data_IF_891043950901
#
_entry.id   IF_891043950901
#
_cell.length_a   1.000
_cell.length_b   1.000
_cell.length_c   1.000
_cell.angle_alpha   90.00
_cell.angle_beta   90.00
_cell.angle_gamma   90.00
#
_symmetry.space_group_name_H-M   'P 1'
#
loop_
_entity.id
_entity.type
_entity.pdbx_description
1 polymer ?
#
# COMPACT_ATOMS: atom_id res chain seq x y z
N UNK A 1 -0.04 -12.77 -15.37
CA UNK A 1 -0.85 -11.90 -14.16
C UNK A 1 -1.88 -12.92 -13.66
N UNK A 2 -1.08 -13.23 -12.62
CA UNK A 2 -2.08 -13.96 -11.28
C UNK A 2 -2.92 -13.30 -10.88
N UNK A 3 -4.70 -13.67 -11.14
CA UNK A 3 -5.74 -12.61 -10.19
C UNK A 3 -5.40 -13.61 -8.96
N UNK A 4 -5.87 -12.45 -8.06
CA UNK A 4 -6.01 -13.15 -6.73
C UNK A 4 -6.77 -14.12 -6.10
N UNK A 5 -7.84 -14.00 -6.85
CA UNK A 5 -8.97 -14.88 -6.92
C UNK A 5 -8.05 -16.61 -6.68
N UNK A 6 -7.49 -17.02 -7.61
CA UNK A 6 -6.71 -18.19 -7.46
C UNK A 6 -6.23 -19.17 -6.69
N UNK A 7 -5.32 -17.42 -6.43
CA UNK A 7 -4.80 -18.13 -5.09
C UNK A 7 -5.04 -18.38 -3.94
N UNK A 8 -6.23 -18.07 -3.86
CA UNK A 8 -7.53 -18.28 -2.57
C UNK A 8 -8.34 -19.43 -2.66
N UNK A 9 -8.37 -20.19 -3.75
CA UNK A 9 -8.55 -21.66 -3.75
C UNK A 9 -7.75 -22.33 -3.46
N UNK A 10 -6.30 -21.88 -3.37
CA UNK A 10 -5.20 -23.03 -3.02
C UNK A 10 -4.86 -23.25 -1.40
N UNK A 11 -5.32 -21.76 -0.59
CA UNK A 11 -5.19 -21.85 0.59
C UNK A 11 -6.92 -21.18 1.25
N UNK A 12 -7.42 -22.43 2.20
CA UNK A 12 -8.66 -22.86 2.70
C UNK A 12 -8.52 -21.99 3.50
N UNK A 13 -9.08 -20.07 3.20
CA UNK A 13 -9.26 -19.75 4.30
C UNK A 13 -10.05 -18.89 4.14
N UNK A 14 -11.64 -18.93 4.95
CA UNK A 14 -12.78 -18.53 4.64
C UNK A 14 -12.93 -16.66 4.34
N UNK A 15 -12.92 -16.59 3.44
CA UNK A 15 -13.43 -15.38 2.65
C UNK A 15 -13.53 -13.94 3.13
N UNK A 16 -12.46 -13.36 3.41
CA UNK A 16 -12.60 -12.03 4.01
C UNK A 16 -14.10 -11.27 3.28
N UNK A 17 -15.13 -11.11 3.65
CA UNK A 17 -15.86 -10.21 3.20
C UNK A 17 -15.30 -8.73 3.55
N UNK A 18 -15.29 -8.04 2.32
CA UNK A 18 -14.66 -6.70 2.54
C UNK A 18 -16.25 -5.60 1.94
N UNK A 19 -16.61 -4.49 2.14
CA UNK A 19 -17.55 -3.34 1.39
C UNK A 19 -16.26 -2.78 0.77
N UNK A 20 -16.73 -2.47 -0.48
CA UNK A 20 -16.34 -1.61 -1.49
C UNK A 20 -17.36 -0.97 -1.91
N UNK A 21 -16.80 0.42 -1.46
CA UNK A 21 -18.38 2.10 -1.95
C UNK A 21 -18.41 1.44 -3.37
N UNK A 22 -17.06 1.46 -4.37
CA UNK A 22 -17.94 1.94 -5.58
C UNK A 22 -18.38 0.20 -6.35
N UNK A 23 -18.42 -0.70 -5.37
CA UNK A 23 -19.13 -1.67 -6.25
C UNK A 23 -21.01 -1.41 -5.85
N UNK A 24 -20.50 -1.02 -4.58
CA UNK A 24 -22.15 -1.51 -3.68
C UNK A 24 -22.92 -0.18 -4.23
N UNK A 25 -22.49 1.09 -3.95
CA UNK A 25 -23.14 2.34 -3.97
C UNK A 25 -23.21 2.34 -5.97
N UNK A 26 -24.31 3.05 -6.20
CA UNK A 26 -25.33 3.09 -7.84
C UNK A 26 -24.04 4.81 -7.98
N UNK A 27 -23.45 4.25 -9.09
CA UNK A 27 -22.89 5.27 -9.59
C UNK A 27 -23.57 5.95 -10.69
N UNK A 28 -24.48 5.55 -11.60
CA UNK A 28 -25.31 6.07 -12.60
C UNK A 28 -26.54 6.90 -11.70
N UNK A 29 -27.41 6.38 -11.30
CA UNK A 29 -28.78 7.04 -10.77
C UNK A 29 -28.14 7.22 -9.33
N UNK A 30 -28.88 8.37 -9.58
CA UNK A 30 -28.73 9.94 -8.68
C UNK A 30 -29.51 9.32 -7.34
N UNK A 31 -30.77 8.88 -6.85
CA UNK A 31 -31.56 8.67 -6.18
C UNK A 31 -30.91 7.11 -5.45
N UNK A 32 -30.47 5.82 -6.45
CA UNK A 32 -30.23 5.03 -5.93
C UNK A 32 -28.91 5.52 -4.94
N UNK A 33 -27.78 6.71 -5.55
CA UNK A 33 -26.65 6.63 -5.15
C UNK A 33 -27.18 7.30 -3.68
N UNK A 34 -27.42 8.14 -4.06
CA UNK A 34 -27.93 9.60 -2.22
C UNK A 34 -28.78 7.86 -0.90
N UNK A 35 -29.70 6.82 -1.69
CA UNK A 35 -29.87 6.24 -0.57
C UNK A 35 -28.39 5.20 -0.27
N UNK A 36 -27.61 4.97 -1.56
CA UNK A 36 -26.25 4.16 -1.00
C UNK A 36 -25.25 4.86 0.18
N UNK A 37 -25.63 6.40 0.06
CA UNK A 37 -24.94 6.94 0.80
C UNK A 37 -25.56 7.29 2.18
N UNK A 38 -26.78 7.43 2.39
CA UNK A 38 -27.65 7.32 3.47
C UNK A 38 -27.16 6.25 4.40
N UNK A 39 -27.19 4.90 3.64
CA UNK A 39 -26.89 3.86 4.41
C UNK A 39 -25.66 3.27 4.81
N UNK A 40 -24.60 4.48 4.51
CA UNK A 40 -22.78 4.24 4.67
C UNK A 40 -22.45 4.29 6.04
N UNK A 41 -22.99 4.98 6.84
CA UNK A 41 -22.73 5.10 8.48
C UNK A 41 -23.31 3.90 8.79
N UNK A 42 -24.62 2.89 8.46
CA UNK A 42 -24.38 1.78 8.80
C UNK A 42 -23.47 0.54 8.94
N UNK A 43 -23.26 0.35 7.55
CA UNK A 43 -21.97 -0.28 6.92
C UNK A 43 -21.19 -0.21 7.92
N UNK A 44 -20.75 1.02 7.77
CA UNK A 44 -19.32 1.43 8.65
C UNK A 44 -19.93 1.07 10.28
N UNK A 45 -20.74 1.76 10.59
CA UNK A 45 -21.29 1.05 12.13
C UNK A 45 -20.72 -0.67 12.41
N UNK A 46 -21.43 -1.73 11.37
CA UNK A 46 -21.23 -2.60 11.35
C UNK A 46 -19.78 -3.44 11.20
N UNK A 47 -19.05 -3.08 10.42
CA UNK A 47 -17.74 -2.81 10.42
C UNK A 47 -16.90 -3.43 11.51
N UNK A 48 -15.68 -4.88 11.07
CA UNK A 48 -15.10 -4.73 12.30
C UNK A 48 -13.88 -4.07 11.94
N UNK A 49 -13.59 -3.47 11.00
CA UNK A 49 -12.24 -2.49 10.88
C UNK A 49 -12.56 -1.77 9.51
N UNK A 50 -12.22 -0.95 9.20
CA UNK A 50 -11.84 0.24 8.15
C UNK A 50 -9.91 0.06 7.55
N UNK A 51 -10.28 -0.14 6.27
CA UNK A 51 -8.91 -0.14 5.69
C UNK A 51 -8.73 1.35 4.71
N UNK A 52 -8.12 1.29 4.75
CA UNK A 52 -7.45 3.19 4.22
C UNK A 52 -6.67 3.00 3.26
N UNK A 53 -6.52 2.90 1.93
CA UNK A 53 -5.65 3.24 0.81
C UNK A 53 -5.10 4.36 0.74
N UNK A 54 -4.04 4.87 1.53
CA UNK A 54 -3.38 5.75 1.35
C UNK A 54 -2.91 6.46 0.43
N UNK A 55 -3.68 7.66 -0.33
CA UNK A 55 -2.79 8.47 -1.01
C UNK A 55 -2.71 9.71 -0.94
N UNK A 56 -1.94 10.59 -0.97
CA UNK A 56 -1.76 12.30 -1.34
C UNK A 56 -3.08 12.71 -1.83
N UNK A 57 -3.90 11.83 -2.56
CA UNK A 57 -5.39 12.41 -3.12
C UNK A 57 -6.09 11.93 -2.01
N UNK A 58 -6.33 10.91 -1.13
CA UNK A 58 -6.76 10.38 -0.48
C UNK A 58 -7.81 11.44 0.50
N UNK A 59 -7.01 12.41 1.28
CA UNK A 59 -7.82 13.28 2.15
C UNK A 59 -8.34 14.82 1.61
N UNK A 60 -7.88 14.29 0.06
CA UNK A 60 -8.78 15.41 -0.75
C UNK A 60 -9.87 15.03 -1.67
N UNK A 61 -10.30 14.19 -1.33
CA UNK A 61 -11.90 13.66 -2.05
C UNK A 61 -12.54 13.61 -0.30
N UNK A 62 -14.11 14.38 -1.03
CA UNK A 62 -15.01 14.52 0.14
C UNK A 62 -15.37 13.18 0.74
N UNK A 63 -15.69 12.74 -0.13
CA UNK A 63 -16.36 10.99 0.18
C UNK A 63 -14.94 10.35 0.92
N UNK A 64 -13.89 9.85 0.51
CA UNK A 64 -13.10 9.22 1.16
C UNK A 64 -13.04 9.79 2.63
N UNK A 65 -13.00 11.57 3.14
CA UNK A 65 -12.97 12.01 4.30
C UNK A 65 -14.24 12.18 5.15
N UNK A 66 -15.42 12.00 4.29
CA UNK A 66 -17.09 11.54 5.29
C UNK A 66 -16.56 10.35 5.61
N UNK A 67 -15.94 8.72 4.80
CA UNK A 67 -16.15 7.60 5.02
C UNK A 67 -15.42 7.86 6.41
N UNK A 68 -13.84 8.09 6.44
CA UNK A 68 -12.66 8.03 7.49
C UNK A 68 -13.54 8.75 9.03
N UNK A 69 -13.88 10.26 8.54
CA UNK A 69 -14.30 11.14 9.50
C UNK A 69 -15.77 10.19 10.77
N UNK A 70 -16.73 9.68 9.68
CA UNK A 70 -17.89 8.57 9.92
C UNK A 70 -17.28 7.87 10.83
N UNK A 71 -15.97 6.65 10.17
CA UNK A 71 -15.17 5.77 11.14
C UNK A 71 -14.99 6.19 12.48
N UNK A 72 -14.13 7.10 12.05
CA UNK A 72 -13.58 7.79 13.69
C UNK A 72 -14.23 8.10 14.44
N UNK A 73 -15.29 8.63 13.98
CA UNK A 73 -16.73 9.30 15.20
C UNK A 73 -17.14 8.01 15.59
N UNK A 74 -17.58 7.25 15.16
CA UNK A 74 -18.15 5.77 15.70
C UNK A 74 -16.72 5.27 16.63
N UNK A 75 -16.25 5.02 16.16
CA UNK A 75 -14.55 4.38 16.93
C UNK A 75 -13.73 4.85 16.99
N UNK A 76 -13.04 4.99 18.34
CA UNK A 76 -11.62 5.30 18.71
C UNK A 76 -10.76 4.49 17.91
N UNK A 77 -10.30 5.20 16.77
CA UNK A 77 -9.35 4.68 16.02
C UNK A 77 -8.70 3.20 15.79
N UNK A 78 -8.43 2.12 16.73
CA UNK A 78 -8.13 0.80 16.93
C UNK A 78 -8.62 -0.17 16.04
N UNK A 79 -9.57 0.57 15.32
CA UNK A 79 -10.04 -0.51 13.92
C UNK A 79 -9.20 -0.24 12.95
N UNK A 80 -9.01 1.29 12.93
CA UNK A 80 -8.61 2.15 11.77
C UNK A 80 -7.13 1.11 11.11
N UNK A 81 -6.74 0.72 9.64
CA UNK A 81 -5.55 0.07 9.39
C UNK A 81 -5.12 0.92 8.08
N UNK A 82 -4.08 1.63 8.29
CA UNK A 82 -3.41 2.62 7.30
C UNK A 82 -3.19 1.97 6.19
N UNK A 83 -3.42 1.74 5.00
CA UNK A 83 -1.98 1.09 4.46
C UNK A 83 -1.77 2.02 2.77
N UNK A 84 -0.72 2.42 2.77
CA UNK A 84 -0.13 3.28 1.72
C UNK A 84 -0.07 2.30 0.37
N UNK A 85 -0.97 3.12 -0.71
CA UNK A 85 -0.83 2.70 -2.44
C UNK A 85 0.70 2.36 -2.56
N UNK A 86 1.98 2.87 -2.22
CA UNK A 86 2.98 2.41 -2.94
C UNK A 86 3.76 1.35 -2.46
N UNK A 87 3.13 0.99 -1.65
CA UNK A 87 3.51 -0.94 -0.58
C UNK A 87 4.00 -1.62 -1.97
N UNK A 88 2.66 -2.44 -2.13
CA UNK A 88 3.07 -3.30 -3.38
C UNK A 88 3.80 -3.41 -4.30
N UNK A 89 4.13 -1.86 -4.64
CA UNK A 89 4.90 -1.39 -5.69
C UNK A 89 6.60 -1.31 -5.44
N UNK A 90 6.81 -1.28 -4.25
CA UNK A 90 7.97 -1.38 -3.59
C UNK A 90 8.36 -2.71 -2.94
N UNK A 91 7.62 -3.44 -3.00
CA UNK A 91 7.34 -5.06 -2.47
C UNK A 91 7.84 -5.91 -3.79
N UNK A 92 7.47 -5.47 -5.19
CA UNK A 92 7.71 -6.11 -6.79
C UNK A 92 8.70 -5.43 -6.52
N UNK A 93 9.13 -4.38 -6.48
CA UNK A 93 10.84 -3.58 -6.86
C UNK A 93 11.77 -4.78 -6.52
N UNK A 94 11.29 -5.02 -5.40
CA UNK A 94 12.47 -5.52 -4.18
C UNK A 94 12.80 -7.01 -4.70
N UNK A 95 11.59 -7.50 -4.77
CA UNK A 95 11.35 -9.68 -4.89
C UNK A 95 12.44 -9.01 -6.67
N UNK A 96 11.70 -8.07 -7.68
CA UNK A 96 12.65 -8.42 -8.86
C UNK A 96 14.23 -8.03 -8.59
N UNK A 97 14.15 -6.92 -7.89
CA UNK A 97 16.17 -6.69 -7.72
C UNK A 97 16.49 -7.86 -7.04
N UNK A 98 15.97 -8.73 -6.43
CA UNK A 98 16.47 -9.99 -5.27
C UNK A 98 16.91 -11.10 -6.79
N UNK A 99 15.72 -11.46 -7.42
CA UNK A 99 15.86 -12.35 -7.75
C UNK A 99 16.95 -12.25 -9.32
N UNK A 100 17.20 -10.81 -9.67
CA UNK A 100 17.48 -10.20 -10.87
C UNK A 100 19.33 -10.52 -10.36
N UNK A 101 19.42 -10.00 -9.05
CA UNK A 101 20.74 -10.05 -8.30
C UNK A 101 21.24 -11.70 -8.04
N UNK A 102 20.27 -12.75 -7.91
CA UNK A 102 20.34 -13.98 -7.49
C UNK A 102 20.58 -14.72 -9.35
N UNK A 103 19.71 -13.79 -10.00
CA UNK A 103 20.36 -14.60 -11.19
C UNK A 103 22.34 -13.61 -12.01
N UNK A 104 22.03 -12.99 -11.75
CA UNK A 104 23.51 -12.48 -12.05
C UNK A 104 24.52 -13.00 -11.56
N UNK A 105 24.24 -13.44 -9.74
CA UNK A 105 25.52 -14.12 -9.11
C UNK A 105 25.35 -15.79 -9.75
N UNK A 106 24.32 -16.26 -10.27
CA UNK A 106 24.57 -17.81 -10.58
C UNK A 106 25.10 -17.78 -12.15
N UNK A 107 25.07 -16.49 -12.85
CA UNK A 107 25.48 -16.33 -14.34
C UNK A 107 27.30 -16.20 -14.11
N UNK A 108 27.92 -15.26 -13.32
CA UNK A 108 28.63 -15.09 -12.97
C UNK A 108 29.76 -16.24 -12.38
N UNK A 109 29.10 -17.47 -11.76
CA UNK A 109 29.66 -18.45 -11.37
C UNK A 109 29.80 -19.45 -12.65
N UNK A 110 29.55 -18.94 -13.44
CA UNK A 110 29.42 -20.52 -14.69
C UNK A 110 31.06 -20.76 -15.10
N UNK A 111 31.55 -21.54 -15.02
CA UNK A 111 32.97 -21.54 -15.10
C UNK A 111 33.56 -20.91 -16.47
N UNK A 112 33.15 -21.43 -17.42
CA UNK A 112 33.70 -19.74 -18.56
C UNK A 112 33.74 -18.76 -18.23
N UNK A 113 32.78 -18.05 -17.12
CA UNK A 113 32.75 -16.66 -17.08
C UNK A 113 33.64 -16.47 -15.95
N UNK A 114 34.06 -17.33 -14.54
CA UNK A 114 34.95 -17.26 -13.88
C UNK A 114 36.26 -17.29 -14.35
N UNK A 115 36.77 -18.23 -15.09
CA UNK A 115 37.61 -18.07 -15.71
C UNK A 115 38.19 -17.33 -16.43
N UNK A 116 37.42 -16.76 -16.86
CA UNK A 116 37.90 -15.12 -17.64
C UNK A 116 38.08 -14.14 -16.47
N UNK A 117 37.40 -14.35 -15.94
CA UNK A 117 37.12 -13.32 -14.48
C UNK A 117 39.02 -13.43 -13.65
N UNK A 118 39.17 -14.88 -13.43
CA UNK A 118 39.72 -14.99 -12.37
C UNK A 118 41.30 -14.81 -13.09
N UNK A 119 41.48 -14.81 -14.30
CA UNK A 119 42.48 -13.96 -14.73
C UNK A 119 42.38 -12.82 -14.82
N UNK A 120 42.04 -11.62 -14.95
CA UNK A 120 42.03 -10.63 -14.90
C UNK A 120 42.20 -9.74 -13.61
N UNK A 121 41.38 -10.83 -12.59
CA UNK A 121 41.07 -10.32 -11.01
C UNK A 121 41.45 -11.31 -9.95
N UNK A 122 43.05 -11.63 -10.24
CA UNK A 122 43.74 -12.55 -8.91
C UNK A 122 42.79 -12.30 -7.35
N UNK A 123 42.48 -12.71 -6.82
CA UNK A 123 41.89 -13.31 -5.81
C UNK A 123 41.01 -14.01 -5.33
N UNK A 124 40.33 -14.30 -4.20
CA UNK A 124 39.35 -15.40 -3.73
C UNK A 124 38.41 -14.69 -4.63
N UNK A 125 37.29 -15.73 -4.68
CA UNK A 125 35.80 -15.56 -5.48
C UNK A 125 35.27 -14.52 -4.16
N UNK A 126 35.13 -15.00 -2.73
CA UNK A 126 34.80 -14.14 -2.01
C UNK A 126 34.35 -12.76 -1.76
N UNK A 127 35.60 -12.18 -2.56
CA UNK A 127 36.10 -10.85 -2.24
C UNK A 127 35.26 -10.19 -3.78
N UNK A 128 35.45 -10.51 -4.45
CA UNK A 128 33.80 -10.38 -5.85
C UNK A 128 32.83 -10.35 -5.64
N UNK A 129 32.02 -11.30 -4.89
CA UNK A 129 30.89 -11.33 -4.33
C UNK A 129 30.47 -10.82 -3.32
N UNK A 130 31.83 -10.18 -2.18
CA UNK A 130 31.36 -8.65 -1.44
C UNK A 130 31.45 -7.66 -2.01
N UNK A 131 32.01 -7.36 -2.98
CA UNK A 131 32.29 -6.15 -3.59
C UNK A 131 30.55 -5.79 -4.49
N UNK A 132 30.09 -6.85 -4.94
CA UNK A 132 29.01 -7.04 -5.71
C UNK A 132 27.68 -6.99 -4.54
N UNK A 133 28.19 -7.66 -3.90
CA UNK A 133 26.40 -7.92 -2.88
C UNK A 133 26.55 -6.86 -1.42
N UNK A 134 27.77 -6.02 -1.12
CA UNK A 134 27.29 -5.35 -0.49
C UNK A 134 26.82 -3.68 -0.88
N UNK A 135 27.11 -2.96 -1.75
CA UNK A 135 26.23 -1.86 -2.78
C UNK A 135 25.19 -2.30 -2.79
N UNK A 136 25.13 -3.54 -3.54
CA UNK A 136 23.18 -4.11 -3.38
C UNK A 136 22.65 -3.81 -2.17
N UNK A 137 23.26 -4.69 -1.41
CA UNK A 137 22.76 -4.70 0.97
C UNK A 137 22.73 -3.41 1.34
N UNK A 138 23.48 -2.08 1.11
CA UNK A 138 23.27 -0.96 1.18
C UNK A 138 22.58 0.02 0.73
N UNK A 139 21.83 -0.20 -0.31
CA UNK A 139 21.16 0.13 -1.56
C UNK A 139 19.58 -0.02 -0.98
N UNK A 140 19.42 -1.73 -0.71
CA UNK A 140 18.32 -1.91 -0.42
C UNK A 140 17.99 -1.58 1.17
N UNK A 141 19.00 -1.87 1.89
CA UNK A 141 18.39 -0.76 3.54
C UNK A 141 18.27 0.59 3.40
N UNK A 142 19.07 1.18 2.27
CA UNK A 142 18.96 2.63 2.44
C UNK A 142 17.23 3.12 1.99
N UNK A 143 16.78 1.96 0.34
CA UNK A 143 15.47 2.20 0.26
C UNK A 143 14.14 1.91 1.34
N UNK A 144 15.10 0.67 1.93
CA UNK A 144 13.96 0.27 3.21
C UNK A 144 13.56 1.32 4.01
N UNK A 145 14.67 2.14 4.73
CA UNK A 145 14.44 3.16 5.94
C UNK A 145 13.91 4.15 5.02
N UNK A 146 14.42 4.49 4.34
CA UNK A 146 13.74 5.92 3.20
C UNK A 146 11.82 5.31 3.56
N UNK A 147 11.70 4.17 2.92
CA UNK A 147 10.51 3.67 3.06
C UNK A 147 9.60 3.92 4.14
N UNK A 148 10.42 3.40 5.27
CA UNK A 148 10.13 3.36 6.59
C UNK A 148 9.63 4.37 7.06
N UNK A 149 10.41 5.61 6.91
CA UNK A 149 10.29 6.75 6.82
C UNK A 149 8.88 7.26 6.52
N UNK A 150 8.58 6.76 5.37
CA UNK A 150 7.29 7.50 4.43
C UNK A 150 6.31 6.81 4.90
N UNK A 151 6.17 5.58 5.65
CA UNK A 151 5.44 4.85 6.23
C UNK A 151 4.87 5.96 7.16
N UNK A 152 5.64 6.28 8.42
CA UNK A 152 5.31 6.99 9.68
C UNK A 152 4.48 8.26 9.45
N UNK A 153 5.42 8.89 8.20
CA UNK A 153 4.66 9.87 8.27
C UNK A 153 3.02 9.98 7.55
N UNK A 154 3.19 9.06 7.08
CA UNK A 154 1.43 8.44 6.50
C UNK A 154 0.84 7.78 7.76
N UNK A 155 1.28 7.25 8.66
CA UNK A 155 0.41 6.90 9.64
C UNK A 155 0.69 8.19 10.76
N UNK A 156 1.30 9.21 10.70
CA UNK A 156 1.56 10.27 11.71
C UNK A 156 0.20 11.32 10.95
N UNK A 157 0.28 11.94 9.87
CA UNK A 157 -1.20 12.23 9.28
C UNK A 157 -2.21 11.88 9.30
N UNK A 158 -2.59 10.34 9.04
CA UNK A 158 -3.41 9.88 9.08
C UNK A 158 -4.33 10.26 10.53
N UNK A 159 -3.56 10.04 11.43
CA UNK A 159 -4.03 9.84 12.88
C UNK A 159 -4.06 11.50 13.72
N UNK A 160 -3.35 12.53 12.90
CA UNK A 160 -3.59 13.81 13.44
C UNK A 160 -4.44 14.27 12.24
N UNK A 161 -5.20 13.65 11.98
CA UNK A 161 -5.99 14.52 10.59
C UNK A 161 -6.94 14.76 11.15
N UNK A 162 -7.11 15.40 10.84
CA UNK A 162 -9.16 16.69 11.37
C UNK A 162 -9.59 17.25 10.02
N UNK A 163 -11.20 17.10 9.90
CA UNK A 163 -12.13 17.24 9.22
C UNK A 163 -11.99 18.83 8.72
N UNK A 164 -11.34 19.61 9.89
CA UNK A 164 -11.21 20.89 9.26
C UNK A 164 -10.46 21.30 9.02
N UNK A 165 -9.54 20.25 8.73
CA UNK A 165 -8.11 20.60 7.83
C UNK A 165 -8.17 20.00 6.33
N UNK A 166 -9.19 19.25 6.04
CA UNK A 166 -9.58 18.98 4.38
C UNK A 166 -9.69 19.78 3.57
N UNK A 167 -8.88 19.73 2.36
CA UNK A 167 -8.69 20.75 1.39
C UNK A 167 -9.72 21.16 0.64
N UNK A 168 -11.48 19.54 0.57
CA UNK A 168 -12.33 19.39 -0.41
C UNK A 168 -13.47 19.69 0.67
N UNK A 169 -13.48 21.10 1.47
CA UNK A 169 -14.43 21.65 2.30
C UNK A 169 -14.91 23.22 1.03
N UNK A 170 -16.53 22.61 0.73
CA UNK A 170 -16.71 23.80 0.00
C UNK A 170 -18.03 24.28 1.22
N UNK A 171 -17.09 25.77 1.37
CA UNK A 171 -18.94 26.57 2.08
C UNK A 171 -19.78 26.57 1.73
N UNK A 172 -19.88 26.07 0.32
CA UNK A 172 -21.45 26.53 0.19
C UNK A 172 -22.47 24.83 0.34
N UNK A 173 -21.91 23.91 0.56
CA UNK A 173 -22.38 22.74 1.42
C UNK A 173 -22.94 22.84 2.92
N UNK A 174 -22.21 24.30 3.86
CA UNK A 174 -22.37 24.32 5.24
C UNK A 174 -23.98 24.67 4.97
N UNK A 175 -24.85 25.19 3.83
CA UNK A 175 -26.03 25.70 4.45
C UNK A 175 -27.11 24.58 5.01
N UNK A 176 -27.17 24.41 5.89
CA UNK A 176 -27.84 23.66 6.74
C UNK A 176 -29.35 23.58 6.30
N UNK A 177 -29.97 22.10 6.33
CA UNK A 177 -31.26 22.21 5.94
C UNK A 177 -32.05 22.29 6.91
N UNK A 178 -32.56 23.82 7.44
CA UNK A 178 -33.88 23.91 8.37
C UNK A 178 -35.12 23.12 8.18
#
# INVERSE_FOLDING_TARGET
MLFWHEIRSLFSCRGLLVFLDRTCVHQTDLVLKRKGIESLPAFLAKSRSLVVLYSDLYLQKLWTVYELATFLLLFRSSRLQVQSVMFPKFVIGGVVLTCVSRALFAWLRTPKIWEYIGTNFPGPPETLDLLILLPLSCLLSALCGWWARQYEDIHRHASAFRVAQARCQDDRDRRMVE
#
